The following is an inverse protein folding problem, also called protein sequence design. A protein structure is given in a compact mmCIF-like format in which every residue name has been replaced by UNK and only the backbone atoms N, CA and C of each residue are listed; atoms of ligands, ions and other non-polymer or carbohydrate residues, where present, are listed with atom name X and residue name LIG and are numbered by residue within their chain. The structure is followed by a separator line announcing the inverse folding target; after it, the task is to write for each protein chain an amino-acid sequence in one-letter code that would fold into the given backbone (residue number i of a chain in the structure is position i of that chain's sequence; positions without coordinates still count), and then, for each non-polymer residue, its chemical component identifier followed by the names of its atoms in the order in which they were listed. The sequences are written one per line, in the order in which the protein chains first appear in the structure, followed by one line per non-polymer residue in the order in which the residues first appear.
data_IF_237688674037
#
_entry.id   IF_237688674037
#
_cell.length_a   1.000
_cell.length_b   1.000
_cell.length_c   1.000
_cell.angle_alpha   90.00
_cell.angle_beta   90.00
_cell.angle_gamma   90.00
#
_symmetry.space_group_name_H-M   'P 1'
#
loop_
_entity.id
_entity.type
_entity.pdbx_description
1 polymer ?
#
# COMPACT_ATOMS: atom_id res chain seq x y z
N UNK A 1 -7.78 -30.14 26.83
CA UNK A 1 -6.14 -30.28 25.99
C UNK A 1 -5.97 -28.63 25.55
N UNK A 2 -5.27 -28.04 26.25
CA UNK A 2 -4.13 -26.95 26.25
C UNK A 2 -3.19 -26.86 25.79
N UNK A 3 -3.22 -25.96 24.68
CA UNK A 3 -2.34 -25.75 23.32
C UNK A 3 -1.35 -24.71 23.99
N UNK A 4 -0.32 -24.93 24.52
CA UNK A 4 0.51 -24.01 24.72
C UNK A 4 1.63 -23.81 23.17
N UNK A 5 1.12 -22.71 22.69
CA UNK A 5 1.66 -21.70 21.22
C UNK A 5 3.00 -21.29 22.41
N UNK A 6 4.14 -21.50 22.38
CA UNK A 6 5.37 -20.78 22.65
C UNK A 6 5.89 -20.11 21.66
N UNK A 7 5.70 -18.81 21.62
CA UNK A 7 5.99 -17.60 20.27
C UNK A 7 7.75 -18.08 20.01
N UNK A 8 7.73 -19.07 19.09
CA UNK A 8 9.00 -19.38 18.36
C UNK A 8 9.80 -18.65 17.19
N UNK A 9 10.31 -17.54 18.15
CA UNK A 9 11.39 -16.38 16.89
C UNK A 9 11.89 -16.90 16.14
N UNK A 10 11.50 -17.55 14.93
CA UNK A 10 12.83 -18.24 13.97
C UNK A 10 13.44 -17.13 12.90
N UNK A 11 14.57 -16.76 13.56
CA UNK A 11 15.01 -15.93 12.67
C UNK A 11 15.64 -16.67 11.37
N UNK A 12 14.86 -16.28 10.32
CA UNK A 12 14.39 -17.52 9.09
C UNK A 12 15.26 -16.81 8.16
N UNK A 13 16.14 -15.20 7.73
CA UNK A 13 16.90 -14.93 7.30
C UNK A 13 17.19 -13.57 7.73
N UNK A 14 18.66 -13.44 7.53
CA UNK A 14 19.30 -12.16 7.74
C UNK A 14 19.36 -11.61 6.35
N UNK A 15 18.57 -10.62 5.81
CA UNK A 15 18.80 -10.27 4.44
C UNK A 15 19.92 -9.14 4.50
N UNK A 16 20.38 -9.17 3.09
CA UNK A 16 21.48 -7.93 2.86
C UNK A 16 20.71 -6.53 3.10
N UNK A 17 21.24 -5.72 3.66
CA UNK A 17 20.52 -4.07 3.35
C UNK A 17 20.26 -3.91 2.35
N UNK A 18 19.11 -4.26 1.57
CA UNK A 18 18.33 -3.36 0.68
C UNK A 18 18.31 -1.95 0.90
N UNK A 19 18.74 -1.07 -0.02
CA UNK A 19 18.56 0.50 0.01
C UNK A 19 16.92 0.62 -0.58
N UNK A 20 16.23 0.73 0.72
CA UNK A 20 14.68 0.90 -0.02
C UNK A 20 14.41 2.27 -0.10
N UNK A 21 14.66 3.09 0.48
CA UNK A 21 14.80 4.86 0.80
C UNK A 21 16.52 5.38 0.62
N UNK A 22 16.18 6.70 -0.14
CA UNK A 22 17.23 7.65 0.46
C UNK A 22 17.02 8.12 1.25
N UNK A 23 17.89 8.63 2.05
CA UNK A 23 18.09 9.91 3.43
C UNK A 23 17.08 11.04 3.51
N UNK A 24 16.53 11.49 2.49
CA UNK A 24 14.59 11.96 2.41
C UNK A 24 14.02 11.59 2.14
N UNK A 25 14.70 10.09 2.01
CA UNK A 25 13.05 8.95 2.19
C UNK A 25 12.08 8.85 2.98
N UNK A 26 10.86 8.97 3.17
CA UNK A 26 10.28 7.73 4.29
C UNK A 26 9.45 6.89 4.06
N UNK A 27 9.22 5.48 4.69
CA UNK A 27 7.87 4.81 4.07
C UNK A 27 6.82 5.27 4.95
N UNK A 28 5.81 5.51 4.51
CA UNK A 28 4.83 6.24 5.40
C UNK A 28 3.84 5.29 5.51
N UNK A 29 3.73 4.20 4.72
CA UNK A 29 2.66 2.89 4.74
C UNK A 29 3.59 1.82 4.25
N UNK A 30 3.23 0.45 4.76
CA UNK A 30 3.73 -0.85 4.31
C UNK A 30 2.23 -1.86 4.38
N UNK A 31 2.44 -2.68 3.44
CA UNK A 31 1.24 -3.83 3.56
C UNK A 31 1.97 -4.89 2.46
N UNK A 32 1.16 -6.07 3.01
CA UNK A 32 1.46 -7.53 2.35
C UNK A 32 0.66 -8.53 1.41
N UNK A 33 0.71 -8.65 0.58
CA UNK A 33 0.04 -10.10 0.35
C UNK A 33 0.83 -10.98 0.46
N UNK A 34 0.52 -12.58 -0.01
CA UNK A 34 1.25 -13.85 0.18
C UNK A 34 2.80 -13.57 -1.02
N UNK A 35 2.87 -12.58 -1.37
CA UNK A 35 3.64 -12.82 -2.71
C UNK A 35 4.59 -11.63 -2.57
N UNK A 36 3.85 -10.39 -2.35
CA UNK A 36 4.71 -9.29 -2.53
C UNK A 36 4.53 -8.36 -1.63
N UNK A 37 5.05 -7.17 -1.32
CA UNK A 37 5.44 -6.07 -0.19
C UNK A 37 5.09 -4.55 -0.64
N UNK A 38 3.87 -3.89 -0.81
CA UNK A 38 3.98 -2.70 -1.43
C UNK A 38 3.97 -1.54 -0.34
N UNK A 39 4.99 -0.48 -0.57
CA UNK A 39 5.48 0.40 0.53
C UNK A 39 5.20 1.69 -0.05
N UNK A 40 4.82 2.65 0.40
CA UNK A 40 4.22 4.22 0.07
C UNK A 40 5.18 4.75 0.70
N UNK A 41 6.56 5.15 -0.33
CA UNK A 41 8.06 6.05 0.40
C UNK A 41 7.32 7.45 -0.44
N UNK A 42 7.72 8.52 0.52
CA UNK A 42 7.31 9.78 0.06
C UNK A 42 8.71 10.06 0.59
N UNK A 43 9.16 11.47 0.18
CA UNK A 43 10.44 12.42 -0.42
C UNK A 43 10.04 13.75 0.34
N UNK A 44 10.47 14.07 1.39
CA UNK A 44 9.79 15.22 1.77
C UNK A 44 10.45 16.12 1.51
N UNK A 45 11.92 16.56 0.76
CA UNK A 45 12.63 17.29 0.17
C UNK A 45 11.81 18.01 -1.42
N UNK A 46 11.11 17.15 -1.98
CA UNK A 46 10.27 17.59 -3.29
C UNK A 46 9.09 17.08 -2.93
N UNK A 47 8.02 16.73 -1.91
CA UNK A 47 7.23 16.50 -1.63
C UNK A 47 6.52 16.02 -2.59
N UNK A 48 7.30 14.41 -2.75
CA UNK A 48 6.54 13.25 -3.75
C UNK A 48 6.44 12.02 -3.37
N UNK A 49 5.34 11.62 -3.63
CA UNK A 49 5.08 10.10 -2.91
C UNK A 49 5.05 9.12 -3.98
N UNK A 50 5.53 8.05 -3.98
CA UNK A 50 5.57 6.92 -4.54
C UNK A 50 5.03 5.47 -4.19
N UNK A 51 4.42 4.38 -4.74
CA UNK A 51 4.37 3.39 -4.29
C UNK A 51 5.84 2.48 -4.95
N UNK A 52 6.28 1.58 -3.98
CA UNK A 52 7.41 0.15 -4.76
C UNK A 52 6.77 -0.79 -4.14
N UNK A 53 6.24 -1.78 -5.39
CA UNK A 53 5.94 -2.82 -5.29
C UNK A 53 7.19 -3.42 -5.18
N UNK A 54 7.42 -4.68 -3.75
CA UNK A 54 8.83 -5.65 -3.74
C UNK A 54 7.98 -6.59 -4.09
N UNK A 55 8.98 -7.87 -4.28
CA UNK A 55 8.79 -9.63 -3.85
C UNK A 55 9.10 -9.80 -2.25
N UNK A 56 7.80 -10.54 -1.75
CA UNK A 56 8.62 -10.83 -0.43
C UNK A 56 8.86 -11.92 -0.05
N UNK A 57 9.47 -12.63 -1.35
CA UNK A 57 10.49 -13.93 -1.55
C UNK A 57 12.06 -13.33 -1.72
N UNK A 58 12.47 -12.29 -2.38
CA UNK A 58 13.27 -11.73 -2.72
C UNK A 58 13.65 -10.74 -2.21
N UNK A 59 12.62 -9.87 -1.79
CA UNK A 59 13.00 -8.31 -1.68
C UNK A 59 13.52 -7.29 -2.65
N UNK A 60 13.43 -8.09 -4.06
CA UNK A 60 13.01 -7.18 -5.47
C UNK A 60 12.53 -6.30 -5.75
N UNK A 61 12.77 -4.90 -5.85
CA UNK A 61 11.84 -4.45 -6.41
C UNK A 61 11.34 -4.71 -8.02
N UNK A 62 10.17 -4.77 -7.98
CA UNK A 62 9.37 -5.14 -8.73
C UNK A 62 8.54 -3.83 -9.84
N UNK A 63 8.03 -3.16 -9.76
CA UNK A 63 7.95 -1.90 -10.07
C UNK A 63 7.48 -0.71 -8.82
N UNK A 64 7.79 0.35 -9.28
CA UNK A 64 7.91 1.93 -8.51
C UNK A 64 7.17 2.60 -9.24
N UNK A 65 5.68 3.54 -8.71
CA UNK A 65 5.28 4.08 -9.74
C UNK A 65 5.05 5.50 -8.67
N UNK A 66 4.89 6.55 -9.58
CA UNK A 66 4.39 7.89 -9.05
C UNK A 66 3.00 7.83 -8.83
N UNK A 67 2.71 8.60 -7.25
CA UNK A 67 1.23 8.50 -7.07
C UNK A 67 0.67 10.39 -6.75
N UNK A 68 1.88 11.15 -6.99
CA UNK A 68 1.11 12.32 -6.57
C UNK A 68 2.16 13.07 -5.87
N UNK A 69 2.00 14.43 -5.58
CA UNK A 69 2.82 15.26 -4.65
C UNK A 69 1.63 15.15 -3.35
N UNK A 70 2.19 15.55 -2.43
CA UNK A 70 1.67 15.56 -1.00
C UNK A 70 2.08 14.16 -0.15
N UNK A 71 1.42 14.11 1.18
CA UNK A 71 1.98 12.56 2.18
C UNK A 71 0.05 12.49 2.18
N UNK A 72 0.13 11.71 3.02
CA UNK A 72 -1.06 10.59 3.64
C UNK A 72 -1.72 9.34 2.51
N UNK A 73 -1.20 8.71 2.08
CA UNK A 73 -1.39 8.08 0.68
C UNK A 73 -0.83 6.91 1.60
N UNK A 74 -2.01 5.84 2.10
CA UNK A 74 -2.17 4.53 2.07
C UNK A 74 -2.32 3.56 1.29
N UNK A 75 -2.05 2.52 1.49
CA UNK A 75 -2.11 1.39 0.63
C UNK A 75 -3.26 0.20 0.81
N UNK A 76 -2.98 -1.01 0.08
CA UNK A 76 -3.79 -2.18 0.36
C UNK A 76 -3.79 -3.14 -0.97
N UNK A 77 -3.07 -4.16 -0.79
CA UNK A 77 -3.50 -5.14 -1.95
C UNK A 77 -5.23 -5.47 -2.16
N UNK A 78 -5.73 -5.56 -3.14
CA UNK A 78 -6.44 -6.17 -3.96
C UNK A 78 -6.77 -7.27 -4.92
N UNK A 79 -7.50 -7.98 -4.75
CA UNK A 79 -7.45 -9.10 -5.91
C UNK A 79 -6.31 -9.70 -6.35
N UNK A 80 -5.22 -10.18 -5.20
CA UNK A 80 -3.82 -11.29 -5.61
C UNK A 80 -2.79 -10.45 -6.06
N UNK A 81 -3.29 -9.51 -7.08
CA UNK A 81 -2.27 -8.84 -7.77
C UNK A 81 -2.17 -7.47 -7.80
N UNK A 82 -3.11 -7.05 -7.49
CA UNK A 82 -3.93 -5.28 -8.06
C UNK A 82 -3.27 -4.75 -6.63
N UNK A 83 -3.06 -3.04 -6.70
CA UNK A 83 -2.98 -2.19 -5.37
C UNK A 83 -4.22 -1.34 -5.62
N UNK A 84 -4.15 -0.79 -4.37
CA UNK A 84 -5.08 0.16 -4.19
C UNK A 84 -4.52 1.54 -3.28
N UNK A 85 -4.83 2.39 -3.62
CA UNK A 85 -4.28 3.08 -3.03
C UNK A 85 -5.69 4.93 -2.57
N UNK A 86 -5.31 4.89 -1.29
CA UNK A 86 -5.92 6.21 -1.07
C UNK A 86 -4.96 7.28 -0.89
N UNK A 87 -5.57 8.39 -1.12
CA UNK A 87 -4.72 9.80 -1.35
C UNK A 87 -5.62 11.29 -0.29
N UNK A 88 -5.17 10.75 0.70
CA UNK A 88 -5.41 11.57 1.40
C UNK A 88 -5.14 13.46 1.43
N UNK A 89 -4.33 13.53 0.85
CA UNK A 89 -3.73 14.92 0.02
C UNK A 89 -4.97 15.61 -0.66
N UNK A 90 -4.92 14.98 -1.76
CA UNK A 90 -5.57 15.16 -3.02
C UNK A 90 -7.27 14.71 -3.10
N UNK A 91 -7.72 14.35 -2.30
CA UNK A 91 -9.12 13.48 -1.34
C UNK A 91 -9.30 12.26 -3.00
N UNK A 92 -8.53 11.50 -2.67
CA UNK A 92 -8.95 10.66 -4.20
C UNK A 92 -8.28 8.90 -3.96
N UNK A 93 -8.81 8.02 -4.74
CA UNK A 93 -8.38 6.88 -5.05
C UNK A 93 -7.67 6.27 -5.76
N UNK A 94 -6.86 5.61 -6.26
CA UNK A 94 -6.26 4.94 -7.33
C UNK A 94 -6.51 3.48 -7.17
N UNK A 95 -6.53 2.67 -7.90
CA UNK A 95 -6.71 1.55 -8.87
C UNK A 95 -5.03 0.98 -9.70
N UNK A 96 -4.55 0.62 -8.90
CA UNK A 96 -3.00 0.24 -9.81
C UNK A 96 -3.28 -1.50 -9.99
N UNK A 97 -2.79 -1.49 -11.39
CA UNK A 97 -2.70 -3.08 -11.84
C UNK A 97 -1.46 -3.46 -11.33
N UNK A 98 -1.50 -4.98 -11.82
CA UNK A 98 -0.54 -5.60 -10.86
C UNK A 98 1.17 -5.14 -12.34
N UNK A 99 0.84 -4.26 -12.68
CA UNK A 99 1.76 -3.81 -14.12
C UNK A 99 2.40 -2.44 -13.62
N UNK A 100 1.99 -1.88 -12.58
CA UNK A 100 2.39 -0.76 -12.02
C UNK A 100 1.77 0.36 -12.26
N UNK A 101 0.33 0.24 -13.42
CA UNK A 101 -0.39 1.49 -14.33
C UNK A 101 -1.09 1.73 -12.93
N UNK A 102 -2.12 3.08 -13.12
CA UNK A 102 -2.81 3.44 -12.34
C UNK A 102 -4.16 3.39 -13.33
N UNK A 103 -4.80 2.09 -13.64
CA UNK A 103 -5.98 2.20 -14.18
C UNK A 103 -7.38 3.18 -13.91
N UNK A 104 -7.45 3.42 -12.68
CA UNK A 104 -8.70 4.38 -12.06
C UNK A 104 -8.49 4.90 -11.17
N UNK A 105 -9.18 6.50 -11.14
CA UNK A 105 -8.94 7.33 -10.34
C UNK A 105 -10.26 7.92 -9.93
N UNK A 106 -10.52 7.57 -8.67
CA UNK A 106 -11.70 8.39 -8.14
C UNK A 106 -11.40 9.38 -6.84
N UNK A 107 -12.48 10.62 -7.22
CA UNK A 107 -12.24 11.58 -6.22
C UNK A 107 -13.54 11.41 -4.76
N UNK A 108 -13.34 12.00 -3.91
CA UNK A 108 -13.83 12.48 -2.59
C UNK A 108 -13.79 13.35 -2.25
N UNK A 109 -15.42 13.84 -1.95
CA UNK A 109 -15.74 15.04 -1.15
C UNK A 109 -14.71 15.47 0.28
N UNK A 110 -14.29 14.58 0.64
CA UNK A 110 -13.94 14.12 2.62
C UNK A 110 -12.81 13.27 2.10
N UNK A 111 -11.81 13.89 3.11
CA UNK A 111 -10.43 13.53 3.14
C UNK A 111 -10.63 11.76 3.05
N UNK A 112 -10.06 11.29 2.22
CA UNK A 112 -9.56 9.21 2.66
C UNK A 112 -8.76 9.15 3.32
N UNK A 113 -8.80 7.83 4.47
CA UNK A 113 -7.93 8.31 5.69
C UNK A 113 -7.04 6.40 5.34
N UNK A 114 -8.14 5.25 4.74
CA UNK A 114 -7.38 4.12 4.74
C UNK A 114 -8.29 3.76 3.55
N UNK A 115 -7.86 2.71 3.21
CA UNK A 115 -9.04 1.44 1.92
C UNK A 115 -7.87 0.14 2.82
N UNK A 116 -8.87 -0.80 2.51
CA UNK A 116 -9.08 -2.42 2.95
C UNK A 116 -9.66 -2.98 1.63
N UNK A 117 -9.17 -4.08 0.71
CA UNK A 117 -10.03 -5.18 0.85
C UNK A 117 -11.34 -5.53 1.57
N UNK A 118 -12.56 -5.19 0.95
CA UNK A 118 -13.93 -6.40 1.70
C UNK A 118 -14.22 -7.74 0.84
N UNK A 119 -13.22 -8.25 0.16
CA UNK A 119 -13.74 -9.31 -0.67
C UNK A 119 -14.77 -8.92 -1.69
N UNK A 120 -15.28 -10.00 -2.56
CA UNK A 120 -16.35 -9.78 -3.31
C UNK A 120 -16.57 -8.98 -4.32
N UNK A 121 -14.98 -8.36 -4.99
CA UNK A 121 -14.94 -7.21 -5.31
C UNK A 121 -15.18 -5.86 -5.19
N UNK A 122 -15.40 -5.95 -3.86
CA UNK A 122 -15.37 -4.76 -2.72
C UNK A 122 -14.23 -3.93 -2.21
N UNK A 123 -14.31 -2.86 -2.27
CA UNK A 123 -13.42 -2.25 -1.60
C UNK A 123 -14.12 -1.31 -0.19
N UNK A 124 -13.64 -1.39 1.29
CA UNK A 124 -13.53 -0.39 2.28
C UNK A 124 -12.71 0.83 2.03
N UNK A 125 -13.49 1.90 2.07
CA UNK A 125 -12.61 3.62 1.80
C UNK A 125 -13.27 4.03 3.54
N UNK A 126 -12.69 4.49 4.55
CA UNK A 126 -12.98 5.54 5.83
C UNK A 126 -12.40 6.39 5.63
N UNK A 127 -13.59 7.43 5.54
CA UNK A 127 -12.60 9.25 5.57
C UNK A 127 -13.00 9.41 6.88
N UNK A 128 -13.08 10.96 7.11
CA UNK A 128 -13.21 11.73 8.69
C UNK A 128 -14.66 11.41 8.78
N UNK A 129 -15.47 11.19 7.76
CA UNK A 129 -16.78 11.00 8.23
C UNK A 129 -17.60 9.88 7.94
N UNK A 130 -17.40 9.16 7.28
CA UNK A 130 -18.26 7.99 6.68
C UNK A 130 -17.24 6.93 6.10
N UNK A 131 -18.00 5.45 6.30
CA UNK A 131 -17.55 4.12 6.02
C UNK A 131 -17.70 4.04 4.54
N UNK A 132 -17.25 4.29 3.10
CA UNK A 132 -17.90 4.36 2.14
C UNK A 132 -17.60 2.60 1.63
N UNK A 133 -18.59 1.70 1.22
CA UNK A 133 -18.27 0.40 0.25
C UNK A 133 -18.55 0.55 -0.33
N UNK A 134 -17.60 0.60 -1.72
CA UNK A 134 -17.57 0.65 -3.40
C UNK A 134 -17.54 -0.93 -4.35
N UNK A 135 -18.02 -0.73 -5.12
CA UNK A 135 -17.63 -1.70 -5.99
C UNK A 135 -16.77 -1.44 -6.89
N UNK A 136 -15.61 -2.66 -6.91
CA UNK A 136 -14.76 -2.37 -7.71
C UNK A 136 -14.18 -2.72 -9.18
N UNK A 137 -15.72 -3.10 -9.88
CA UNK A 137 -15.98 -3.75 -11.22
C UNK A 137 -15.42 -2.48 -12.29
#
# INVERSE_FOLDING_TARGET
IEYYTLPYIQLNRRWQTSFICQHNQIINDIKSNYLYLGLIIHNDIINKSRLELRSIEYFQSIYSIYLGQGWSYRCSPYNNSDWIVVDGYNNRFLKISNSGIIDKTIFYPTKPFNIVDWGQDKIAIRTSEHLYIHDCQ
#
